data_IF_352639432994
#
_entry.id   IF_352639432994
#
_cell.length_a   1.000
_cell.length_b   1.000
_cell.length_c   1.000
_cell.angle_alpha   90.00
_cell.angle_beta   90.00
_cell.angle_gamma   90.00
#
_symmetry.space_group_name_H-M   'P 1'
#
loop_
_entity.id
_entity.type
_entity.pdbx_description
1 polymer ?
#
# COMPACT_ATOMS: atom_id res chain seq x y z
N UNK A 1 6.58 -28.92 -36.05
CA UNK A 1 5.01 -28.10 -35.87
C UNK A 1 4.71 -27.47 -34.39
N UNK A 2 5.33 -28.56 -33.84
CA UNK A 2 4.71 -27.72 -32.37
C UNK A 2 6.04 -27.06 -31.87
N UNK A 3 7.21 -26.94 -31.96
CA UNK A 3 8.45 -25.85 -31.65
C UNK A 3 8.48 -24.24 -31.84
N UNK A 4 7.89 -24.58 -32.92
CA UNK A 4 7.63 -22.88 -33.62
C UNK A 4 6.78 -22.26 -32.92
N UNK A 5 5.59 -22.91 -32.62
CA UNK A 5 4.36 -21.92 -31.81
C UNK A 5 4.67 -21.84 -30.48
N UNK A 6 5.61 -22.59 -29.85
CA UNK A 6 6.05 -22.63 -28.58
C UNK A 6 7.03 -21.26 -28.55
N UNK A 7 8.02 -21.17 -29.52
CA UNK A 7 9.02 -20.43 -29.79
C UNK A 7 8.34 -19.11 -29.64
N UNK A 8 7.31 -18.96 -30.61
CA UNK A 8 6.28 -17.45 -31.02
C UNK A 8 5.99 -17.26 -29.92
N UNK A 9 5.14 -18.28 -28.99
CA UNK A 9 4.59 -17.54 -27.90
C UNK A 9 5.43 -17.09 -26.89
N UNK A 10 6.48 -17.91 -26.71
CA UNK A 10 7.66 -17.07 -25.94
C UNK A 10 8.23 -15.86 -26.25
N UNK A 11 8.47 -15.59 -27.35
CA UNK A 11 8.84 -14.14 -28.20
C UNK A 11 7.77 -13.11 -27.75
N UNK A 12 6.76 -13.42 -27.99
CA UNK A 12 5.42 -12.40 -28.21
C UNK A 12 5.23 -11.97 -26.69
N UNK A 13 5.73 -12.83 -25.34
CA UNK A 13 5.03 -12.78 -23.98
C UNK A 13 6.56 -11.66 -23.54
N UNK A 14 7.60 -12.35 -24.22
CA UNK A 14 9.15 -11.06 -23.93
C UNK A 14 8.79 -9.65 -24.57
N UNK A 15 8.15 -9.97 -25.25
CA UNK A 15 7.76 -8.18 -26.12
C UNK A 15 6.83 -7.60 -25.40
N UNK A 16 5.90 -8.41 -25.12
CA UNK A 16 4.67 -7.57 -23.73
C UNK A 16 5.30 -7.41 -22.78
N UNK A 17 6.11 -8.15 -22.00
CA UNK A 17 7.05 -7.54 -20.50
C UNK A 17 8.22 -6.63 -20.60
N UNK A 18 8.07 -6.41 -22.01
CA UNK A 18 9.37 -5.01 -21.79
C UNK A 18 8.35 -3.65 -22.07
N UNK A 19 6.95 -4.13 -23.56
CA UNK A 19 6.60 -2.66 -23.23
C UNK A 19 6.14 -2.26 -22.07
N UNK A 20 5.76 -3.27 -21.10
CA UNK A 20 4.79 -2.98 -20.17
C UNK A 20 6.07 -2.03 -18.87
N UNK A 21 7.08 -2.45 -18.75
CA UNK A 21 8.23 -2.08 -18.14
C UNK A 21 7.65 -0.38 -17.80
N UNK A 22 8.05 0.27 -19.43
CA UNK A 22 8.37 1.54 -19.74
C UNK A 22 7.26 2.37 -19.01
N UNK A 23 5.80 1.79 -19.10
CA UNK A 23 4.55 2.02 -18.83
C UNK A 23 4.39 2.73 -17.58
N UNK A 24 4.85 1.82 -16.53
CA UNK A 24 4.90 1.65 -15.07
C UNK A 24 5.85 2.86 -14.57
N UNK A 25 7.15 3.07 -15.10
CA UNK A 25 7.66 4.18 -14.53
C UNK A 25 6.97 5.77 -14.24
N UNK A 26 5.87 5.65 -15.15
CA UNK A 26 5.69 7.07 -15.50
C UNK A 26 3.95 7.41 -14.42
N UNK A 27 4.33 7.18 -13.61
CA UNK A 27 3.19 7.87 -12.52
C UNK A 27 3.28 8.12 -11.19
N UNK A 28 4.28 8.78 -11.42
CA UNK A 28 4.31 9.53 -10.05
C UNK A 28 3.44 11.21 -9.48
N UNK A 29 1.95 10.54 -10.17
CA UNK A 29 1.11 11.58 -9.65
C UNK A 29 0.79 11.48 -8.58
N UNK A 30 1.20 11.90 -6.91
CA UNK A 30 0.27 12.39 -6.21
C UNK A 30 -1.28 12.24 -5.81
N UNK A 31 -2.15 11.62 -5.87
CA UNK A 31 -3.91 12.26 -6.30
C UNK A 31 -4.09 12.49 -4.56
N UNK A 32 -4.87 13.86 -5.05
CA UNK A 32 -5.44 14.14 -3.36
C UNK A 32 -6.69 13.17 -3.19
N UNK A 33 -6.64 12.57 -1.81
CA UNK A 33 -7.52 11.81 -1.68
C UNK A 33 -8.58 12.95 -0.71
N UNK A 34 -7.96 13.71 -0.37
CA UNK A 34 -8.58 14.66 0.73
C UNK A 34 -8.20 15.39 1.71
N UNK A 35 -8.41 16.20 2.40
CA UNK A 35 -8.04 16.56 3.69
C UNK A 35 -9.04 16.13 4.41
N UNK A 36 -8.81 16.43 6.06
CA UNK A 36 -9.46 16.41 7.07
C UNK A 36 -8.93 15.96 8.89
N UNK A 37 -9.44 15.18 9.75
CA UNK A 37 -8.92 15.08 11.19
C UNK A 37 -8.08 14.48 10.95
N UNK A 38 -6.89 13.70 11.06
CA UNK A 38 -6.29 12.53 11.66
C UNK A 38 -6.39 11.99 13.23
N UNK A 39 -6.19 11.31 13.28
CA UNK A 39 -5.70 10.97 14.84
C UNK A 39 -4.77 9.57 14.89
N UNK A 40 -4.08 8.89 15.96
CA UNK A 40 -3.23 8.11 16.32
C UNK A 40 -3.72 6.98 16.98
N UNK A 41 -3.02 5.85 17.00
CA UNK A 41 -3.51 4.92 17.87
C UNK A 41 -2.95 4.90 19.21
N UNK A 42 -3.67 4.91 19.89
CA UNK A 42 -2.89 5.40 21.72
C UNK A 42 -2.08 4.24 22.11
N UNK A 43 -2.09 4.27 23.36
CA UNK A 43 -1.30 2.81 23.77
C UNK A 43 -2.28 1.88 23.98
N UNK A 44 -2.04 0.70 24.01
CA UNK A 44 -2.58 -1.05 24.32
C UNK A 44 -3.32 -1.32 23.02
N UNK A 45 -2.67 -0.83 21.91
CA UNK A 45 -2.98 -1.51 20.78
C UNK A 45 -2.05 -2.41 19.92
N UNK A 46 -0.59 -2.31 20.72
CA UNK A 46 0.41 -3.61 20.15
C UNK A 46 -0.03 -4.63 19.76
N UNK A 47 -0.04 -5.34 18.99
CA UNK A 47 -0.33 -6.86 18.74
C UNK A 47 -1.36 -7.30 18.45
N UNK A 48 -2.48 -6.40 19.01
CA UNK A 48 -3.69 -6.41 18.06
C UNK A 48 -3.71 -6.80 16.68
N UNK A 49 -5.02 -8.13 16.28
CA UNK A 49 -5.51 -8.11 14.84
C UNK A 49 -5.62 -6.67 14.43
N UNK A 50 -5.22 -6.10 13.08
CA UNK A 50 -5.90 -5.25 12.09
C UNK A 50 -7.04 -6.07 11.41
N UNK A 51 -8.10 -5.41 10.58
CA UNK A 51 -9.03 -5.47 10.17
C UNK A 51 -8.33 -6.09 8.59
N UNK A 52 -7.02 -6.11 8.17
CA UNK A 52 -5.87 -6.75 7.23
C UNK A 52 -5.42 -8.18 7.73
N UNK A 53 -5.86 -8.65 8.95
CA UNK A 53 -5.64 -9.70 9.58
C UNK A 53 -4.23 -9.77 10.44
N UNK A 54 -3.69 -9.12 9.78
CA UNK A 54 -2.00 -8.40 10.28
C UNK A 54 -1.88 -7.95 12.07
N UNK A 55 -0.84 -8.48 12.66
CA UNK A 55 -0.89 -7.64 13.86
C UNK A 55 -0.26 -6.02 14.00
N UNK A 56 -1.19 -5.27 14.41
CA UNK A 56 -0.75 -3.55 14.54
C UNK A 56 0.57 -3.88 15.28
N UNK A 57 1.36 -3.30 14.58
CA UNK A 57 2.73 -2.71 15.27
C UNK A 57 2.77 -1.38 14.98
N UNK A 58 2.98 -0.63 16.00
CA UNK A 58 3.08 0.99 16.64
C UNK A 58 4.44 1.65 15.90
N UNK A 59 5.72 0.41 15.69
CA UNK A 59 7.02 1.20 15.32
C UNK A 59 6.92 1.16 13.38
N UNK A 60 5.55 0.77 13.02
CA UNK A 60 5.68 0.54 11.96
C UNK A 60 4.73 2.06 10.83
N UNK A 61 5.04 2.35 9.14
CA UNK A 61 4.49 3.27 9.05
C UNK A 61 3.01 2.60 8.74
N UNK A 62 2.09 2.58 9.42
CA UNK A 62 0.32 1.55 9.02
C UNK A 62 -0.73 3.27 9.14
N UNK A 63 -1.55 2.94 8.73
CA UNK A 63 -2.85 3.54 8.76
C UNK A 63 -3.73 2.78 8.77
N UNK A 64 -5.16 3.43 9.37
CA UNK A 64 -6.58 2.99 9.43
C UNK A 64 -7.25 3.51 8.34
N UNK A 65 -8.01 2.89 7.46
CA UNK A 65 -9.18 4.09 6.48
C UNK A 65 -10.52 3.24 6.12
N UNK A 66 -11.35 3.72 6.39
CA UNK A 66 -12.85 3.34 6.09
C UNK A 66 -12.85 2.23 4.44
N UNK A 67 -12.51 2.83 3.63
CA UNK A 67 -12.95 2.16 2.20
C UNK A 67 -11.68 2.18 1.72
N UNK A 68 -10.31 2.79 1.59
CA UNK A 68 -9.35 2.27 1.23
C UNK A 68 -8.88 0.89 1.09
N UNK A 69 -8.37 0.57 0.23
CA UNK A 69 -8.39 -1.02 -0.17
C UNK A 69 -7.06 -0.98 1.08
N UNK A 70 -7.04 -2.17 1.50
CA UNK A 70 -5.53 -2.45 2.17
C UNK A 70 -4.86 -2.52 1.32
N UNK A 71 -3.18 -2.39 1.67
CA UNK A 71 -2.06 -2.01 0.69
C UNK A 71 -2.13 -0.97 0.42
N UNK A 72 -2.62 0.49 0.03
CA UNK A 72 -2.81 1.95 -0.56
C UNK A 72 -1.36 2.21 0.08
N UNK A 73 -1.02 3.18 -0.68
CA UNK A 73 -0.14 3.82 0.22
C UNK A 73 -0.36 5.13 0.26
N UNK A 74 -1.03 6.24 0.93
CA UNK A 74 -0.95 7.53 1.39
C UNK A 74 0.38 8.17 1.86
N UNK A 75 0.57 9.48 1.35
CA UNK A 75 1.06 10.62 2.02
C UNK A 75 0.44 11.39 2.55
N UNK A 76 0.44 11.55 3.94
CA UNK A 76 0.52 12.28 5.21
C UNK A 76 0.65 13.11 5.35
N UNK A 77 0.42 14.48 5.04
CA UNK A 77 1.16 15.87 5.37
C UNK A 77 -0.36 16.55 6.37
N UNK A 78 0.71 16.67 7.51
CA UNK A 78 0.28 17.79 8.51
C UNK A 78 0.28 19.34 7.99
N UNK A 79 -1.13 20.11 8.09
CA UNK A 79 -1.11 21.46 7.33
C UNK A 79 -0.55 22.58 8.36
N UNK A 80 -0.38 22.12 9.67
CA UNK A 80 0.09 23.11 10.43
C UNK A 80 1.55 23.15 10.83
N UNK A 81 2.37 22.43 9.99
CA UNK A 81 3.56 22.23 9.72
C UNK A 81 4.66 21.65 8.72
N UNK A 82 3.64 21.36 7.96
CA UNK A 82 4.14 20.63 6.37
C UNK A 82 4.78 19.80 6.80
N UNK A 83 5.17 19.12 7.12
CA UNK A 83 5.78 17.43 7.92
C UNK A 83 4.58 16.58 7.24
N UNK A 84 5.48 15.53 6.70
CA UNK A 84 4.88 14.44 5.74
C UNK A 84 5.53 13.19 6.08
N UNK A 85 4.35 11.87 5.97
CA UNK A 85 4.92 10.63 5.91
C UNK A 85 3.92 9.72 5.28
N UNK A 86 4.71 8.27 4.76
CA UNK A 86 4.06 7.51 4.02
C UNK A 86 3.28 6.63 4.81
N UNK A 87 1.88 6.34 4.62
CA UNK A 87 1.75 5.17 5.64
C UNK A 87 0.98 4.20 4.47
N UNK A 88 1.07 3.19 4.95
CA UNK A 88 0.26 2.25 4.03
C UNK A 88 -1.14 2.16 5.10
N UNK A 89 -2.08 2.22 4.11
CA UNK A 89 -3.64 1.03 4.54
C UNK A 89 -4.06 -0.04 5.01
N UNK A 90 -3.60 -0.51 6.04
CA UNK A 90 -3.72 -2.13 6.72
C UNK A 90 -4.73 -2.40 7.83
N UNK A 91 -5.20 -1.26 7.59
CA UNK A 91 -6.45 -1.56 9.04
C UNK A 91 -8.15 -0.94 8.68
N UNK A 92 -8.85 -0.94 9.21
CA UNK A 92 -10.30 -0.08 9.15
C UNK A 92 -10.95 0.78 9.98
N UNK A 93 -11.42 1.79 9.84
CA UNK A 93 -11.49 2.85 11.30
C UNK A 93 -11.26 4.41 10.34
N UNK A 94 -11.30 5.60 10.81
CA UNK A 94 -11.85 5.75 12.01
C UNK A 94 -13.49 5.52 12.34
N UNK A 95 -14.21 5.31 13.00
CA UNK A 95 -15.31 4.82 13.00
C UNK A 95 -16.37 6.02 13.17
N UNK A 96 -15.69 7.21 14.55
CA UNK A 96 -15.48 8.45 14.14
C UNK A 96 -16.10 9.02 13.27
N UNK A 97 -17.30 9.87 13.00
CA UNK A 97 -17.11 10.49 11.39
C UNK A 97 -16.95 11.86 11.17
N UNK A 98 -16.19 12.18 12.15
CA UNK A 98 -15.30 13.50 12.31
C UNK A 98 -13.69 13.37 12.36
N UNK A 99 -13.17 11.81 12.01
CA UNK A 99 -11.84 11.70 11.65
C UNK A 99 -11.63 11.20 10.33
N UNK A 100 -10.73 11.24 9.43
CA UNK A 100 -10.33 10.65 8.04
C UNK A 100 -9.48 9.21 8.11
N UNK A 101 -8.75 9.74 9.14
CA UNK A 101 -7.00 8.37 9.11
C UNK A 101 -6.68 8.12 10.61
N UNK A 102 -6.81 7.39 10.86
CA UNK A 102 -6.04 7.25 11.98
C UNK A 102 -4.43 6.47 12.45
N UNK A 103 -3.50 7.09 12.50
CA UNK A 103 -2.02 6.80 11.72
C UNK A 103 -1.61 5.36 13.40
N UNK A 104 -0.46 5.00 12.85
CA UNK A 104 0.57 4.23 14.15
C UNK A 104 1.14 5.18 14.48
N UNK A 105 1.66 4.75 15.58
CA UNK A 105 1.94 5.95 16.92
C UNK A 105 3.55 6.22 15.70
N UNK A 106 4.09 5.62 15.55
CA UNK A 106 5.52 6.22 14.20
C UNK A 106 5.07 7.16 13.42
N UNK A 107 4.20 6.65 13.01
CA UNK A 107 4.08 7.67 11.52
C UNK A 107 3.14 9.21 12.32
N UNK A 108 2.69 8.95 13.32
CA UNK A 108 2.22 10.18 14.09
C UNK A 108 3.51 11.19 14.70
N UNK A 109 4.17 10.42 15.26
CA UNK A 109 5.73 10.97 15.55
C UNK A 109 6.17 12.03 14.01
N UNK A 110 6.31 11.53 13.31
CA UNK A 110 7.06 11.80 11.99
C UNK A 110 6.31 13.37 11.69
N UNK A 111 5.16 13.50 11.41
CA UNK A 111 4.51 14.31 11.28
C UNK A 111 4.31 15.52 12.48
N UNK A 112 4.83 14.79 13.97
CA UNK A 112 5.20 15.59 15.07
C UNK A 112 3.12 16.25 15.50
N UNK A 113 2.42 15.25 15.62
CA UNK A 113 0.96 15.61 16.34
C UNK A 113 0.94 14.26 17.72
N UNK A 114 2.05 13.91 17.86
CA UNK A 114 1.79 12.73 18.91
C UNK A 114 0.76 13.84 20.54
N UNK A 115 1.44 15.08 20.58
CA UNK A 115 0.68 15.82 21.89
C UNK A 115 0.12 16.33 21.45
N UNK A 116 -0.58 16.83 20.56
CA UNK A 116 -2.19 17.12 20.26
C UNK A 116 -3.23 16.19 19.98
N UNK A 117 -2.48 14.83 20.01
CA UNK A 117 -3.59 13.71 19.39
C UNK A 117 -4.31 13.63 18.32
N UNK A 118 -4.77 15.11 17.57
CA UNK A 118 -5.20 15.11 16.29
C UNK A 118 -4.61 16.37 15.86
N UNK A 119 -4.64 16.16 14.74
CA UNK A 119 -4.28 16.88 13.13
C UNK A 119 -5.20 17.28 12.10
N UNK A 120 -5.03 18.51 11.48
CA UNK A 120 -5.74 18.90 9.80
C UNK A 120 -4.11 18.03 8.97
N UNK A 121 -4.96 17.05 8.19
CA UNK A 121 -3.92 16.77 7.54
C UNK A 121 -4.36 16.63 5.45
N UNK A 122 -3.67 16.61 4.75
CA UNK A 122 -3.65 16.41 3.18
C UNK A 122 -3.36 14.91 3.06
N UNK A 123 -4.47 14.18 2.39
CA UNK A 123 -4.40 12.96 2.46
C UNK A 123 -4.02 12.47 1.04
N UNK A 124 -2.91 12.39 0.46
CA UNK A 124 -2.54 11.80 -0.82
C UNK A 124 -2.26 10.37 -1.68
N UNK A 125 -2.81 9.90 -2.60
CA UNK A 125 -2.52 8.75 -3.26
C UNK A 125 -1.29 8.65 -3.95
N UNK A 126 -0.28 7.76 -2.85
CA UNK A 126 0.97 7.55 -3.65
C UNK A 126 1.34 6.55 -4.87
N UNK A 127 0.31 5.76 -4.36
CA UNK A 127 0.57 4.25 -4.97
C UNK A 127 -0.13 2.94 -4.21
N UNK A 128 0.02 1.59 -4.36
CA UNK A 128 -0.35 0.59 -4.02
C UNK A 128 1.03 -0.06 -3.52
N UNK A 129 0.89 -1.32 -2.55
CA UNK A 129 1.92 -2.07 -2.44
C UNK A 129 1.74 -2.95 -3.24
N UNK A 130 3.21 -3.16 -4.00
CA UNK A 130 3.01 -4.41 -5.15
C UNK A 130 2.39 -5.33 -4.43
N UNK A 131 1.53 -6.19 -4.81
CA UNK A 131 2.16 -8.02 -4.99
C UNK A 131 3.07 -8.47 -6.05
N UNK A 132 3.79 -9.00 -4.72
CA UNK A 132 5.26 -9.22 -5.16
C UNK A 132 5.03 -10.34 -7.22
N UNK A 133 5.18 -9.77 -7.88
CA UNK A 133 4.73 -10.41 -9.54
C UNK A 133 5.74 -11.33 -9.09
N UNK A 134 7.08 -11.17 -8.83
CA UNK A 134 7.85 -12.44 -8.93
C UNK A 134 7.86 -13.92 -7.98
N UNK A 135 6.73 -13.73 -7.20
CA UNK A 135 6.39 -14.45 -6.74
C UNK A 135 5.17 -15.58 -7.36
N UNK A 136 4.51 -14.77 -7.85
CA UNK A 136 3.41 -14.89 -8.99
C UNK A 136 4.28 -15.81 -10.46
N UNK A 137 5.02 -15.45 -10.58
CA UNK A 137 5.93 -15.49 -11.62
C UNK A 137 6.69 -17.14 -11.88
N UNK A 138 7.57 -17.05 -10.37
CA UNK A 138 7.90 -18.24 -10.36
C UNK A 138 6.75 -19.74 -9.92
N UNK A 139 5.63 -19.24 -9.03
CA UNK A 139 4.35 -19.86 -8.89
C UNK A 139 3.97 -19.68 -9.81
N UNK A 140 3.83 -19.84 -11.07
CA UNK A 140 3.49 -20.20 -12.61
C UNK A 140 4.34 -21.00 -13.24
N UNK A 141 5.57 -20.65 -13.37
CA UNK A 141 6.78 -21.29 -13.68
C UNK A 141 6.54 -22.78 -13.00
N UNK A 142 6.02 -22.89 -11.85
CA UNK A 142 6.40 -24.04 -11.14
C UNK A 142 5.42 -24.69 -11.46
N UNK A 143 3.79 -24.56 -11.88
CA UNK A 143 2.96 -25.11 -12.04
C UNK A 143 3.40 -25.32 -13.51
N UNK A 144 3.76 -24.76 -14.49
CA UNK A 144 3.85 -25.62 -16.04
C UNK A 144 4.83 -26.20 -16.11
N UNK A 145 6.12 -26.17 -15.51
CA UNK A 145 7.22 -27.42 -15.61
C UNK A 145 6.48 -28.63 -15.02
N UNK A 146 5.29 -28.56 -13.48
CA UNK A 146 4.81 -29.77 -12.93
C UNK A 146 4.27 -30.59 -14.07
N UNK A 147 3.08 -30.00 -14.66
CA UNK A 147 1.86 -30.18 -15.96
C UNK A 147 2.89 -30.20 -16.80
N UNK A 148 4.11 -29.74 -17.40
CA UNK A 148 4.89 -30.81 -18.70
C UNK A 148 5.79 -31.93 -18.75
N UNK A 149 5.85 -32.32 -16.99
CA UNK A 149 6.59 -33.75 -16.78
C UNK A 149 5.38 -34.18 -16.48
N UNK A 150 4.54 -34.26 -17.01
CA UNK A 150 3.14 -35.41 -16.84
C UNK A 150 2.88 -35.64 -18.56
#
# INVERSE_FOLDING_TARGET
MFQISKLMFTLCFIVILSACKDIADNKNTNILVGTGIASWYGPGFQGNLTASGKKYDMGKYTAAHRELKFGTILRITNIKNNLSVNVKVNDRGPFNHKRKIDLSKKAAEEIKMINSGLANVKIELIGYEHANFENLYIHYLNLLIINAAK
#
